data_IF_883247566461
#
_entry.id   IF_883247566461
#
_cell.length_a   1.000
_cell.length_b   1.000
_cell.length_c   1.000
_cell.angle_alpha   90.00
_cell.angle_beta   90.00
_cell.angle_gamma   90.00
#
_symmetry.space_group_name_H-M   'P 1'
#
loop_
_entity.id
_entity.type
_entity.pdbx_description
1 polymer ?
#
# COMPACT_ATOMS: atom_id res chain seq x y z
N UNK A 1 -9.90 -18.56 -0.85
CA UNK A 1 -8.66 -18.83 -0.40
C UNK A 1 -7.24 -17.89 -0.65
N UNK A 2 -7.20 -17.40 -1.74
CA UNK A 2 -6.15 -16.05 -1.67
C UNK A 2 -6.56 -15.52 -1.01
N UNK A 3 -7.72 -14.74 0.03
CA UNK A 3 -7.72 -13.64 0.48
C UNK A 3 -7.00 -13.93 2.18
N UNK A 4 -7.74 -15.24 2.47
CA UNK A 4 -7.15 -16.00 3.84
C UNK A 4 -5.34 -15.94 3.43
N UNK A 5 -4.67 -16.37 2.53
CA UNK A 5 -3.34 -16.57 2.24
C UNK A 5 -2.48 -15.15 2.65
N UNK A 6 -3.63 -14.08 2.30
CA UNK A 6 -2.86 -12.84 2.19
C UNK A 6 -2.75 -12.42 3.70
N UNK A 7 -4.01 -12.60 4.31
CA UNK A 7 -4.01 -12.10 5.45
C UNK A 7 -3.07 -13.02 6.44
N UNK A 8 -3.43 -13.91 6.64
CA UNK A 8 -2.28 -14.73 6.98
C UNK A 8 -0.67 -14.16 6.78
N UNK A 9 -0.28 -13.82 5.29
CA UNK A 9 0.77 -13.35 5.08
C UNK A 9 1.36 -12.28 6.09
N UNK A 10 -0.16 -11.37 5.89
CA UNK A 10 -0.32 -9.70 6.54
C UNK A 10 -0.03 -10.23 8.05
N UNK A 11 -0.54 -10.65 8.60
CA UNK A 11 -0.45 -11.54 10.06
C UNK A 11 0.86 -11.98 10.56
N UNK A 12 1.54 -12.57 9.75
CA UNK A 12 2.68 -13.01 9.95
C UNK A 12 3.87 -12.20 9.75
N UNK A 13 3.74 -10.97 8.66
CA UNK A 13 4.79 -9.93 8.59
C UNK A 13 4.54 -9.25 10.00
N UNK A 14 3.22 -8.94 10.42
CA UNK A 14 3.21 -8.22 11.62
C UNK A 14 3.21 -8.69 12.28
N UNK A 15 4.24 -9.64 13.07
CA UNK A 15 4.88 -9.91 14.31
C UNK A 15 5.13 -9.01 15.21
N UNK A 16 6.00 -8.22 15.05
CA UNK A 16 6.37 -7.24 15.92
C UNK A 16 5.01 -6.35 16.45
N UNK A 17 4.51 -5.36 15.58
CA UNK A 17 3.38 -5.11 16.05
C UNK A 17 1.80 -6.24 16.82
N UNK A 18 2.01 -7.30 16.43
CA UNK A 18 1.50 -8.51 17.15
C UNK A 18 1.75 -8.91 18.04
N UNK A 19 3.28 -8.56 18.86
CA UNK A 19 3.64 -8.85 19.77
C UNK A 19 3.20 -7.68 20.97
N UNK A 20 3.18 -6.38 20.49
CA UNK A 20 2.81 -4.96 21.03
C UNK A 20 1.36 -5.29 21.56
N UNK A 21 0.27 -5.35 20.60
CA UNK A 21 -1.10 -5.65 20.80
C UNK A 21 -1.73 -7.15 21.54
N UNK A 22 -0.97 -7.76 22.02
CA UNK A 22 -0.97 -9.04 22.38
C UNK A 22 -0.75 -8.25 23.97
N UNK A 23 0.57 -7.88 24.61
CA UNK A 23 1.03 -7.61 25.76
C UNK A 23 -0.26 -5.91 26.12
N UNK A 24 -0.61 -5.25 25.35
CA UNK A 24 -2.07 -4.60 25.26
C UNK A 24 -2.88 -5.64 26.33
N UNK A 25 -3.76 -6.49 25.08
CA UNK A 25 -4.94 -7.50 25.55
C UNK A 25 -4.04 -7.98 26.70
N UNK A 26 -3.11 -8.46 26.85
CA UNK A 26 -2.59 -9.60 28.41
C UNK A 26 -2.57 -8.46 29.62
N UNK A 27 -2.80 -7.36 29.62
CA UNK A 27 -3.24 -6.03 30.43
C UNK A 27 -4.45 -5.94 30.82
N UNK A 28 -5.19 -6.08 29.51
CA UNK A 28 -6.38 -5.89 29.59
C UNK A 28 -7.48 -7.35 30.04
N UNK A 29 -6.76 -8.21 29.68
CA UNK A 29 -7.47 -9.51 30.65
C UNK A 29 -7.01 -9.52 32.20
N UNK A 30 -6.27 -8.11 33.06
CA UNK A 30 -6.80 -8.35 34.21
C UNK A 30 -7.86 -8.42 35.13
N UNK A 31 -8.20 -8.48 36.35
CA UNK A 31 -9.45 -8.28 36.76
C UNK A 31 -9.97 -6.87 37.43
N UNK A 32 -8.81 -6.12 37.00
CA UNK A 32 -8.82 -4.63 37.68
C UNK A 32 -7.76 -4.22 37.30
N UNK A 33 -8.55 -2.84 36.24
CA UNK A 33 -7.45 -2.24 35.34
C UNK A 33 -7.20 -0.70 36.00
N UNK A 34 -5.60 -0.35 36.50
CA UNK A 34 -5.66 0.99 37.28
C UNK A 34 -5.29 1.67 36.34
N UNK A 35 -4.85 3.05 36.88
CA UNK A 35 -4.89 4.35 35.99
C UNK A 35 -3.33 4.01 35.40
N UNK A 36 -2.34 3.27 36.45
CA UNK A 36 -0.98 3.12 35.12
C UNK A 36 -1.10 2.15 34.40
N UNK A 37 -1.99 1.25 34.36
CA UNK A 37 -2.23 0.33 33.34
C UNK A 37 -2.65 1.00 32.31
N UNK A 38 -3.52 2.03 32.42
CA UNK A 38 -3.80 2.76 31.04
C UNK A 38 -2.82 3.33 30.32
N UNK A 39 -1.96 4.01 31.63
CA UNK A 39 -0.90 4.43 30.47
C UNK A 39 -0.27 4.11 30.11
N UNK A 40 0.32 2.56 30.62
CA UNK A 40 0.88 1.91 30.66
C UNK A 40 0.18 1.54 28.69
N UNK A 41 -0.54 0.66 28.72
CA UNK A 41 -1.58 0.96 27.43
C UNK A 41 -0.83 1.30 26.43
N UNK A 42 -1.38 2.78 26.76
CA UNK A 42 -1.36 4.25 26.05
C UNK A 42 0.02 4.37 25.16
N UNK A 43 1.02 4.04 26.38
CA UNK A 43 2.08 3.76 25.53
C UNK A 43 2.58 2.87 24.43
N UNK A 44 2.46 1.98 24.80
CA UNK A 44 2.39 0.59 23.91
C UNK A 44 1.47 0.64 22.67
N UNK A 45 0.61 0.95 22.62
CA UNK A 45 -0.44 1.66 21.40
C UNK A 45 0.19 2.53 20.85
N UNK A 46 0.78 3.75 20.69
CA UNK A 46 1.51 4.65 20.37
C UNK A 46 2.85 4.15 19.84
N UNK A 47 3.77 3.24 20.69
CA UNK A 47 4.74 2.29 19.67
C UNK A 47 4.38 1.57 18.74
N UNK A 48 3.02 1.09 18.52
CA UNK A 48 2.60 0.31 17.35
C UNK A 48 2.46 1.34 16.04
N UNK A 49 2.67 2.68 15.83
CA UNK A 49 2.38 3.58 15.30
C UNK A 49 0.61 3.43 14.76
N UNK A 50 -0.46 3.11 15.40
CA UNK A 50 -1.75 3.25 14.89
C UNK A 50 -2.38 4.59 15.09
N UNK A 51 -1.42 5.54 15.58
CA UNK A 51 -2.00 6.91 15.47
C UNK A 51 -2.42 7.23 17.14
N UNK A 52 -2.55 9.05 17.35
CA UNK A 52 -2.99 9.23 18.25
C UNK A 52 -4.47 9.61 18.53
N UNK A 53 -5.07 9.61 17.12
CA UNK A 53 -6.48 9.64 17.84
C UNK A 53 -7.16 8.12 17.84
N UNK A 54 -6.74 7.33 17.14
CA UNK A 54 -7.41 5.77 17.23
C UNK A 54 -6.68 5.65 18.64
N UNK A 55 -5.70 5.88 19.09
CA UNK A 55 -5.15 5.39 20.64
C UNK A 55 -6.41 6.03 21.67
N UNK A 56 -6.60 7.08 21.15
CA UNK A 56 -7.53 7.97 22.32
C UNK A 56 -8.67 7.19 22.61
N UNK A 57 -9.05 6.69 21.16
CA UNK A 57 -10.41 5.77 21.19
C UNK A 57 -10.24 4.62 21.74
N UNK A 58 -9.33 4.29 21.88
CA UNK A 58 -9.21 2.92 22.56
C UNK A 58 -9.32 3.01 23.78
N UNK A 59 -8.53 4.01 24.72
CA UNK A 59 -8.31 4.12 25.77
C UNK A 59 -9.60 4.89 26.64
N UNK A 60 -10.96 5.30 25.16
CA UNK A 60 -11.94 5.74 25.85
C UNK A 60 -13.00 4.51 25.67
N UNK A 61 -12.64 3.58 24.77
CA UNK A 61 -13.34 2.50 24.92
C UNK A 61 -12.87 1.77 26.26
N UNK A 62 -11.74 1.69 26.68
CA UNK A 62 -11.24 0.71 27.73
C UNK A 62 -11.96 1.94 29.25
N UNK A 63 -11.67 2.96 29.55
CA UNK A 63 -12.31 3.44 30.37
C UNK A 63 -13.93 3.70 30.36
N UNK A 64 -14.79 4.03 29.50
CA UNK A 64 -16.20 3.14 29.39
C UNK A 64 -15.80 2.16 30.10
N UNK A 65 -15.53 0.70 29.65
CA UNK A 65 -15.35 -0.55 29.82
C UNK A 65 -15.10 -0.80 30.74
N UNK A 66 -14.55 -0.24 31.74
CA UNK A 66 -14.48 -0.11 33.26
C UNK A 66 -15.38 -1.27 34.16
N UNK A 67 -16.78 -0.58 33.67
CA UNK A 67 -18.09 -0.62 34.49
C UNK A 67 -18.20 -2.11 34.21
N UNK A 68 -18.05 -2.76 32.89
CA UNK A 68 -18.30 -4.13 32.70
C UNK A 68 -17.18 -4.84 31.56
N UNK A 69 -16.62 -5.29 32.87
CA UNK A 69 -15.20 -5.97 31.76
C UNK A 69 -15.24 -7.46 30.80
N UNK A 70 -16.84 -7.78 31.13
CA UNK A 70 -16.12 -9.29 30.19
C UNK A 70 -16.69 -9.03 28.68
N UNK A 71 -16.17 -8.11 27.91
CA UNK A 71 -16.53 -8.00 26.32
C UNK A 71 -15.25 -6.85 26.24
N UNK A 72 -14.29 -6.27 27.05
CA UNK A 72 -13.95 -5.19 26.99
C UNK A 72 -12.45 -5.29 25.52
N UNK A 73 -11.77 -6.60 25.44
CA UNK A 73 -11.11 -7.01 24.21
C UNK A 73 -11.94 -7.29 22.45
N UNK A 74 -13.35 -7.37 23.30
CA UNK A 74 -14.04 -7.80 21.85
C UNK A 74 -14.62 -6.17 21.37
N UNK A 75 -14.95 -5.59 21.74
CA UNK A 75 -15.32 -3.95 21.52
C UNK A 75 -13.84 -3.32 20.69
N UNK A 76 -12.60 -3.46 21.73
CA UNK A 76 -11.56 -3.12 20.77
C UNK A 76 -11.82 -3.36 19.47
N UNK A 77 -11.42 -5.35 19.47
CA UNK A 77 -11.32 -5.69 18.24
C UNK A 77 -12.44 -5.12 17.00
N UNK A 78 -13.57 -5.49 17.45
CA UNK A 78 -14.51 -4.90 16.69
C UNK A 78 -14.46 -3.65 16.44
N UNK A 79 -14.07 -2.54 17.29
CA UNK A 79 -13.59 -1.23 16.44
C UNK A 79 -12.73 -1.08 15.65
N UNK A 80 -11.70 -1.66 15.93
CA UNK A 80 -10.52 -1.59 14.74
C UNK A 80 -10.86 -2.43 13.94
N UNK A 81 -11.48 -3.62 13.49
CA UNK A 81 -12.21 -4.10 12.49
C UNK A 81 -12.94 -3.15 11.64
N UNK A 82 -13.98 -2.33 12.08
CA UNK A 82 -14.85 -1.35 11.70
C UNK A 82 -14.31 -0.68 11.09
N UNK A 83 -13.29 0.04 12.04
CA UNK A 83 -12.25 0.33 10.94
C UNK A 83 -12.11 0.34 9.48
N UNK A 84 -11.50 -0.86 9.41
CA UNK A 84 -10.94 -1.59 8.37
C UNK A 84 -11.92 -2.14 7.35
N UNK A 85 -13.14 -1.88 7.57
CA UNK A 85 -14.37 -2.62 7.19
C UNK A 85 -15.00 -2.29 5.92
N UNK A 86 -14.50 -0.65 5.74
CA UNK A 86 -14.60 -0.36 3.93
C UNK A 86 -14.13 -0.89 3.13
N UNK A 87 -13.06 -2.01 3.02
CA UNK A 87 -12.33 -2.05 1.59
C UNK A 87 -13.46 -2.88 0.73
N UNK A 88 -13.27 -2.04 -0.54
CA UNK A 88 -13.57 -2.98 -2.01
C UNK A 88 -12.27 -3.85 -2.46
N UNK A 89 -12.19 -4.89 -2.65
CA UNK A 89 -11.35 -5.64 -2.91
C UNK A 89 -10.54 -5.68 -4.38
N UNK A 90 -9.45 -4.56 -4.51
CA UNK A 90 -9.08 -4.61 -6.03
C UNK A 90 -8.70 -6.03 -6.92
N UNK A 91 -10.09 -5.99 -7.31
CA UNK A 91 -10.22 -7.14 -8.94
C UNK A 91 -9.95 -5.91 -9.72
N UNK A 92 -8.34 -7.07 -10.06
CA UNK A 92 -8.72 -6.50 -11.88
C UNK A 92 -9.22 -7.83 -12.53
N UNK A 93 -10.48 -7.07 -13.00
CA UNK A 93 -11.25 -7.65 -13.65
C UNK A 93 -11.27 -8.45 -14.77
N UNK A 94 -12.13 -8.90 -15.58
CA UNK A 94 -11.88 -9.47 -17.28
C UNK A 94 -11.57 -8.33 -18.13
N UNK A 95 -11.72 -6.86 -17.98
CA UNK A 95 -11.17 -5.87 -18.24
C UNK A 95 -10.07 -5.26 -18.06
N UNK A 96 -9.27 -4.71 -19.53
CA UNK A 96 -7.89 -4.51 -19.91
C UNK A 96 -7.52 -3.67 -18.50
N UNK A 97 -6.49 -3.97 -18.28
CA UNK A 97 -6.46 -2.84 -16.89
C UNK A 97 -5.02 -2.29 -16.27
N UNK A 98 -4.91 -1.15 -16.33
CA UNK A 98 -3.72 -0.60 -15.83
C UNK A 98 -3.14 0.29 -14.30
N UNK A 99 -1.98 -0.64 -13.71
CA UNK A 99 -1.95 -0.47 -12.47
C UNK A 99 -0.76 0.68 -12.30
N UNK A 100 -0.58 1.69 -11.90
CA UNK A 100 -0.18 2.65 -11.36
C UNK A 100 0.91 2.70 -10.10
N UNK A 101 2.25 2.46 -9.93
CA UNK A 101 2.31 2.03 -8.77
C UNK A 101 3.58 3.38 -8.92
N UNK A 102 2.95 4.31 -7.32
CA UNK A 102 3.38 5.30 -7.17
C UNK A 102 4.06 5.45 -5.37
N UNK A 103 4.96 6.40 -4.97
CA UNK A 103 5.58 6.08 -3.73
C UNK A 103 6.93 7.28 -3.83
N UNK A 104 7.30 7.05 -2.87
CA UNK A 104 8.80 7.74 -2.64
C UNK A 104 9.65 6.87 -2.49
N UNK A 105 11.13 7.82 -2.86
CA UNK A 105 12.44 7.03 -3.10
C UNK A 105 12.50 5.73 -1.87
N UNK A 106 12.98 4.33 -2.41
CA UNK A 106 13.16 3.08 -1.44
C UNK A 106 12.02 2.99 -0.60
N UNK A 107 10.54 2.94 -1.08
CA UNK A 107 9.51 2.16 -0.31
C UNK A 107 8.85 1.23 -1.59
N UNK A 108 9.60 0.81 -2.17
CA UNK A 108 10.00 -0.78 -2.58
C UNK A 108 8.71 -0.49 -3.94
N UNK A 109 8.55 0.06 -4.95
CA UNK A 109 8.43 0.52 -5.65
C UNK A 109 8.38 -0.28 -7.42
N UNK A 110 9.20 -0.54 -7.98
CA UNK A 110 10.51 -1.21 -8.31
C UNK A 110 10.04 -2.96 -8.28
N UNK A 111 9.89 -3.26 -7.01
CA UNK A 111 10.06 -4.63 -6.40
C UNK A 111 8.19 -4.92 -6.41
N UNK A 112 7.76 -4.14 -5.85
CA UNK A 112 5.91 -4.03 -5.88
C UNK A 112 5.49 -4.57 -7.48
N UNK A 113 5.97 -3.88 -7.88
CA UNK A 113 5.81 -3.59 -10.02
C UNK A 113 6.11 -5.09 -10.15
N UNK A 114 7.27 -6.14 -9.64
CA UNK A 114 7.65 -6.94 -10.21
C UNK A 114 6.35 -7.95 -9.24
N UNK A 115 6.61 -7.72 -8.20
CA UNK A 115 5.67 -9.19 -7.66
C UNK A 115 4.29 -9.07 -7.72
N UNK A 116 3.77 -7.80 -7.86
CA UNK A 116 2.42 -8.06 -9.22
C UNK A 116 2.30 -8.32 -10.29
N UNK A 117 3.54 -7.97 -11.14
CA UNK A 117 3.61 -8.95 -12.15
C UNK A 117 3.84 -10.16 -12.02
N UNK A 118 4.42 -10.65 -11.20
CA UNK A 118 4.42 -12.32 -11.07
C UNK A 118 3.08 -13.04 -10.25
N UNK A 119 2.37 -12.17 -9.61
CA UNK A 119 0.88 -12.60 -9.11
C UNK A 119 0.28 -13.22 -10.21
N UNK A 120 0.03 -11.68 -10.96
CA UNK A 120 -0.91 -11.80 -11.79
C UNK A 120 -0.74 -13.03 -12.85
N UNK A 121 0.90 -12.60 -13.50
CA UNK A 121 0.93 -13.81 -14.79
C UNK A 121 0.77 -15.22 -13.94
N UNK A 122 1.11 -15.83 -13.12
CA UNK A 122 0.95 -16.86 -11.92
C UNK A 122 -0.98 -17.59 -11.89
N UNK A 123 -1.73 -16.05 -12.16
CA UNK A 123 -3.05 -16.12 -11.81
C UNK A 123 -3.55 -16.47 -13.85
N UNK A 124 -2.83 -16.49 -14.89
CA UNK A 124 -3.21 -16.29 -16.03
C UNK A 124 -2.75 -15.68 -16.69
N UNK A 125 -2.93 -14.41 -16.23
CA UNK A 125 -3.19 -12.76 -17.42
C UNK A 125 -1.68 -12.67 -17.96
N UNK A 126 -1.97 -11.85 -19.22
CA UNK A 126 -1.00 -11.23 -19.62
C UNK A 126 -0.58 -9.93 -19.53
N UNK A 127 0.77 -9.95 -19.14
CA UNK A 127 1.17 -8.62 -18.29
C UNK A 127 2.21 -8.04 -18.84
N UNK A 128 2.33 -6.83 -18.98
CA UNK A 128 3.57 -6.34 -19.29
C UNK A 128 3.87 -5.11 -18.19
N UNK A 129 5.51 -4.76 -17.87
CA UNK A 129 6.01 -3.97 -16.97
C UNK A 129 6.43 -3.08 -17.82
N UNK A 130 6.00 -1.80 -17.59
CA UNK A 130 6.68 -0.51 -18.19
C UNK A 130 7.44 0.62 -17.00
N UNK A 131 8.46 0.37 -17.15
CA UNK A 131 9.70 1.30 -16.41
C UNK A 131 9.64 2.62 -17.02
N UNK A 132 8.70 3.36 -15.82
CA UNK A 132 8.20 4.93 -16.26
C UNK A 132 9.21 6.13 -15.38
N UNK A 133 10.32 5.00 -14.33
CA UNK A 133 11.42 5.36 -13.48
C UNK A 133 12.93 5.89 -14.64
N UNK A 134 12.11 6.82 -15.56
CA UNK A 134 13.16 7.33 -16.79
C UNK A 134 14.65 7.68 -16.29
N UNK A 135 14.74 8.39 -14.91
CA UNK A 135 15.87 9.32 -14.28
C UNK A 135 16.85 7.63 -13.62
N UNK A 136 16.50 6.65 -13.35
CA UNK A 136 17.17 5.78 -13.08
C UNK A 136 17.40 4.60 -13.33
N UNK A 137 18.64 4.85 -14.45
CA UNK A 137 18.99 3.36 -15.34
C UNK A 137 19.08 2.22 -14.15
N UNK A 138 19.75 2.12 -12.99
CA UNK A 138 19.69 0.96 -12.61
C UNK A 138 17.95 0.71 -12.01
N UNK A 139 17.29 1.52 -12.12
CA UNK A 139 15.61 1.33 -11.75
C UNK A 139 15.21 0.16 -12.79
N UNK A 140 15.58 0.63 -14.27
CA UNK A 140 15.01 0.12 -15.28
C UNK A 140 15.81 -1.52 -15.63
N UNK A 141 17.25 -1.20 -15.42
CA UNK A 141 18.04 -2.62 -15.19
C UNK A 141 17.18 -3.82 -14.08
N UNK A 142 16.77 -3.23 -13.13
CA UNK A 142 16.36 -3.86 -12.30
C UNK A 142 14.58 -4.81 -12.75
N UNK A 143 13.89 -4.01 -13.04
CA UNK A 143 12.91 -4.01 -13.61
C UNK A 143 12.93 -5.05 -14.87
N UNK A 144 13.96 -5.29 -15.90
CA UNK A 144 14.05 -5.86 -17.07
C UNK A 144 14.36 -7.41 -16.33
N UNK A 145 15.10 -7.52 -15.03
CA UNK A 145 15.71 -8.64 -14.88
C UNK A 145 14.74 -9.29 -13.83
N UNK A 146 13.88 -8.65 -13.40
CA UNK A 146 12.67 -9.32 -12.91
C UNK A 146 11.51 -9.56 -13.93
N UNK A 147 11.36 -8.88 -15.29
CA UNK A 147 10.36 -9.45 -16.08
C UNK A 147 10.70 -10.12 -16.68
N UNK A 148 12.45 -11.01 -17.09
CA UNK A 148 12.63 -11.72 -17.52
C UNK A 148 12.57 -13.29 -16.77
N UNK A 149 12.71 -12.92 -14.98
CA UNK A 149 12.51 -13.99 -14.34
C UNK A 149 10.55 -14.37 -14.38
N UNK A 150 10.16 -13.26 -14.28
CA UNK A 150 8.85 -13.45 -14.38
C UNK A 150 8.28 -14.29 -15.55
N UNK A 151 8.74 -13.48 -16.70
CA UNK A 151 8.39 -14.36 -17.98
C UNK A 151 7.41 -13.30 -18.51
N UNK A 152 7.84 -12.03 -18.31
CA UNK A 152 6.46 -11.07 -18.66
C UNK A 152 7.10 -10.17 -19.76
N UNK A 153 6.29 -9.45 -20.39
CA UNK A 153 6.47 -8.61 -21.44
C UNK A 153 7.44 -7.08 -20.73
N UNK A 154 8.48 -6.54 -20.95
CA UNK A 154 9.22 -5.19 -20.71
C UNK A 154 9.07 -4.08 -21.57
N UNK A 155 8.39 -3.05 -21.32
CA UNK A 155 8.56 -2.13 -22.12
C UNK A 155 9.54 -0.65 -21.24
N UNK A 156 10.15 -0.22 -21.80
CA UNK A 156 10.97 0.84 -21.13
C UNK A 156 12.02 1.79 -23.13
N UNK A 157 12.21 3.13 -22.91
CA UNK A 157 13.09 3.43 -23.95
C UNK A 157 13.71 4.38 -23.81
N UNK A 158 15.13 3.83 -24.48
CA UNK A 158 16.53 4.26 -24.40
C UNK A 158 16.36 5.55 -24.75
N UNK A 159 15.69 6.46 -25.75
CA UNK A 159 15.82 7.53 -26.40
C UNK A 159 14.69 8.59 -25.75
N UNK A 160 13.88 8.27 -24.95
CA UNK A 160 13.06 9.36 -23.75
C UNK A 160 12.89 9.39 -22.47
N UNK A 161 13.69 10.30 -22.15
CA UNK A 161 13.28 10.78 -20.97
C UNK A 161 12.13 11.49 -20.04
N UNK A 162 10.75 11.33 -20.89
CA UNK A 162 9.94 11.35 -20.85
C UNK A 162 9.22 10.22 -20.33
N UNK A 163 9.06 10.22 -18.44
CA UNK A 163 7.86 8.43 -18.28
C UNK A 163 6.47 8.90 -18.76
N UNK A 164 5.69 9.76 -19.13
CA UNK A 164 4.10 9.61 -20.15
C UNK A 164 4.70 9.11 -21.19
N UNK A 165 5.66 9.49 -22.18
CA UNK A 165 5.81 8.79 -23.51
C UNK A 165 6.11 7.34 -23.27
N UNK A 166 6.99 6.84 -22.11
CA UNK A 166 7.50 5.55 -22.01
C UNK A 166 5.94 4.72 -21.91
N UNK A 167 4.93 5.18 -20.96
CA UNK A 167 3.65 4.45 -20.56
C UNK A 167 2.59 4.55 -21.73
N UNK A 168 2.79 5.98 -22.53
CA UNK A 168 1.68 5.80 -23.64
C UNK A 168 2.28 4.12 -24.80
N UNK A 169 3.57 4.65 -25.37
CA UNK A 169 4.11 3.60 -25.96
C UNK A 169 3.84 1.85 -25.03
N UNK A 170 4.00 2.11 -23.58
CA UNK A 170 3.41 0.75 -23.23
C UNK A 170 2.41 0.12 -23.36
N UNK A 171 1.06 1.01 -23.17
CA UNK A 171 -0.04 0.81 -23.56
C UNK A 171 -0.78 0.54 -25.01
N UNK A 172 0.01 1.43 -25.86
CA UNK A 172 0.06 0.76 -26.91
C UNK A 172 0.49 -0.53 -27.46
N UNK A 173 1.64 -1.05 -26.87
CA UNK A 173 2.04 -1.99 -27.11
C UNK A 173 1.42 -3.12 -26.19
N UNK A 174 0.48 -2.84 -25.17
CA UNK A 174 -0.07 -4.16 -24.91
C UNK A 174 -1.76 -3.96 -25.50
N UNK A 175 -2.08 -2.87 -26.17
CA UNK A 175 -3.15 -2.84 -26.99
C UNK A 175 -3.21 -3.92 -28.02
N UNK A 176 -2.15 -4.23 -29.02
CA UNK A 176 -1.13 -4.47 -29.93
C UNK A 176 -1.03 -6.21 -29.95
N UNK A 177 -0.78 -6.47 -28.43
CA UNK A 177 -0.59 -7.51 -27.97
C UNK A 177 -1.60 -8.55 -27.06
N UNK A 178 -2.84 -7.78 -27.13
CA UNK A 178 -3.55 -8.09 -26.53
C UNK A 178 -3.60 -8.87 -24.91
N UNK A 179 -2.59 -7.51 -24.13
CA UNK A 179 -2.42 -7.89 -22.72
C UNK A 179 -3.61 -7.72 -22.10
N UNK A 180 -3.81 -8.35 -20.72
CA UNK A 180 -4.78 -7.67 -20.02
C UNK A 180 -4.40 -6.74 -19.01
N UNK A 181 -3.25 -6.46 -19.07
CA UNK A 181 -2.37 -6.01 -17.69
C UNK A 181 -1.16 -5.18 -17.79
N UNK A 182 -0.98 -3.92 -17.56
CA UNK A 182 -0.12 -2.86 -17.53
C UNK A 182 0.09 -2.71 -16.19
N UNK A 183 1.73 -2.88 -15.74
CA UNK A 183 1.91 -2.72 -14.23
C UNK A 183 2.90 -1.17 -14.96
N UNK A 184 3.10 -0.07 -14.51
CA UNK A 184 4.13 1.05 -14.23
C UNK A 184 4.34 1.23 -13.05
N UNK A 185 6.17 1.15 -13.25
CA UNK A 185 6.87 1.56 -12.30
C UNK A 185 7.64 2.92 -12.48
N UNK A 186 7.03 4.13 -11.66
CA UNK A 186 6.91 5.29 -11.80
C UNK A 186 8.41 5.41 -10.70
N UNK A 187 8.74 6.60 -11.24
CA UNK A 187 9.80 7.77 -10.01
C UNK A 187 9.24 8.20 -9.07
N UNK A 188 9.78 8.23 -8.01
CA UNK A 188 9.74 8.49 -6.14
C UNK A 188 10.40 9.72 -6.03
N UNK A 189 10.98 10.75 -6.29
CA UNK A 189 11.91 11.84 -5.75
C UNK A 189 11.09 12.68 -5.38
N UNK A 190 10.94 12.85 -3.81
CA UNK A 190 9.88 13.47 -3.36
C UNK A 190 10.40 15.00 -3.04
N UNK A 191 11.92 14.42 -3.49
CA UNK A 191 12.56 16.24 -2.28
C UNK A 191 12.94 17.30 -3.81
N UNK A 192 12.42 16.86 -5.09
CA UNK A 192 12.03 17.54 -6.33
C UNK A 192 9.94 17.09 -6.27
N UNK A 193 9.33 17.37 -5.48
CA UNK A 193 8.15 17.34 -5.68
C UNK A 193 7.45 17.45 -6.67
N UNK A 194 7.45 18.91 -6.90
CA UNK A 194 6.58 19.50 -7.77
C UNK A 194 7.05 18.82 -9.25
N UNK A 195 8.18 18.34 -9.83
CA UNK A 195 8.63 17.98 -10.97
C UNK A 195 7.58 16.67 -11.07
N UNK A 196 8.02 15.96 -10.12
CA UNK A 196 7.68 14.41 -9.65
C UNK A 196 5.83 14.87 -10.04
N UNK A 197 5.41 15.19 -9.29
CA UNK A 197 3.47 15.57 -9.06
C UNK A 197 3.04 15.96 -10.84
N UNK A 198 4.16 16.90 -11.54
CA UNK A 198 4.14 17.66 -12.97
C UNK A 198 3.85 16.24 -13.86
N UNK A 199 4.89 15.15 -13.21
CA UNK A 199 5.02 13.95 -14.14
C UNK A 199 3.85 12.84 -13.94
N UNK A 200 3.40 12.83 -12.85
CA UNK A 200 2.41 11.82 -12.55
C UNK A 200 1.02 12.17 -13.01
N UNK A 201 1.01 13.48 -12.80
CA UNK A 201 -0.30 14.23 -13.48
C UNK A 201 -0.56 14.41 -15.37
N UNK A 202 0.56 14.10 -15.72
CA UNK A 202 1.06 13.80 -17.20
C UNK A 202 0.65 12.71 -17.35
N UNK A 203 1.06 11.05 -16.61
CA UNK A 203 1.13 10.14 -16.71
C UNK A 203 -0.50 10.06 -16.99
N UNK A 204 -1.26 10.26 -16.02
CA UNK A 204 -2.48 10.26 -15.49
C UNK A 204 -3.76 10.56 -16.32
N UNK A 205 -3.18 11.78 -17.15
CA UNK A 205 -4.04 12.07 -18.11
C UNK A 205 -3.87 11.47 -19.52
N UNK A 206 -2.63 10.87 -19.64
CA UNK A 206 -2.48 10.27 -20.72
C UNK A 206 -3.10 9.04 -20.91
N UNK A 207 -3.23 8.19 -19.50
CA UNK A 207 -3.94 6.90 -19.84
C UNK A 207 -5.48 7.50 -19.10
N UNK A 208 -6.03 7.99 -19.06
CA UNK A 208 -7.54 8.92 -19.24
C UNK A 208 -7.63 9.35 -20.26
N UNK A 209 -7.39 10.02 -20.86
CA UNK A 209 -7.84 10.64 -22.13
C UNK A 209 -7.21 9.93 -23.14
N UNK A 210 -6.23 9.27 -23.30
CA UNK A 210 -6.18 8.03 -24.92
C UNK A 210 -6.40 6.80 -24.71
N UNK A 211 -6.13 6.07 -23.34
CA UNK A 211 -6.59 4.86 -23.13
C UNK A 211 -7.77 4.71 -22.16
N UNK A 212 -8.89 4.86 -22.58
CA UNK A 212 -10.19 4.90 -21.62
C UNK A 212 -10.70 3.40 -21.60
N UNK A 213 -10.00 2.44 -22.76
CA UNK A 213 -10.26 0.96 -22.26
C UNK A 213 -9.87 0.40 -21.25
N UNK A 214 -8.84 0.77 -20.86
CA UNK A 214 -8.25 0.21 -19.42
C UNK A 214 -8.51 0.89 -18.36
N UNK A 215 -9.18 0.15 -17.22
CA UNK A 215 -9.15 0.39 -15.86
C UNK A 215 -8.04 0.42 -15.39
N UNK A 216 -8.09 1.75 -15.30
CA UNK A 216 -7.04 2.63 -14.16
C UNK A 216 -6.76 2.56 -12.82
N UNK A 217 -6.10 1.77 -12.12
CA UNK A 217 -5.83 1.48 -10.30
C UNK A 217 -4.35 2.06 -10.35
N UNK A 218 -4.08 3.02 -9.02
CA UNK A 218 -3.20 4.09 -8.44
C UNK A 218 -3.07 2.93 -7.66
N UNK A 219 -1.76 2.15 -7.19
CA UNK A 219 -1.20 1.66 -5.61
C UNK A 219 -0.33 1.79 -5.09
N UNK A 220 -0.28 3.11 -4.10
CA UNK A 220 1.17 3.54 -3.42
C UNK A 220 1.50 2.81 -2.66
N UNK A 221 2.98 2.36 -2.80
CA UNK A 221 3.41 2.04 -1.76
C UNK A 221 3.98 2.64 -0.13
N UNK A 222 3.76 2.11 0.82
CA UNK A 222 4.20 2.19 1.77
C UNK A 222 5.22 1.40 2.65
N UNK A 223 6.09 2.17 2.81
CA UNK A 223 7.42 1.80 4.13
C UNK A 223 6.82 1.70 5.43
N UNK A 224 6.45 0.46 5.89
CA UNK A 224 5.83 0.09 7.52
C UNK A 224 7.18 0.37 8.00
N UNK A 225 7.95 1.23 7.84
CA UNK A 225 9.53 1.00 8.94
C UNK A 225 9.65 2.54 9.17
N UNK A 226 8.73 3.61 8.17
CA UNK A 226 8.91 5.18 8.58
C UNK A 226 7.55 5.29 9.47
N UNK A 227 6.61 4.41 10.02
CA UNK A 227 5.36 4.67 10.32
C UNK A 227 4.46 5.69 10.32
N UNK A 228 4.69 6.78 10.80
CA UNK A 228 3.51 7.97 10.69
C UNK A 228 3.71 8.98 9.70
N UNK A 229 5.18 9.12 9.53
CA UNK A 229 5.82 9.69 8.10
C UNK A 229 5.58 9.05 6.83
N UNK A 230 4.68 8.33 6.64
CA UNK A 230 4.20 7.30 5.28
C UNK A 230 3.24 8.18 5.21
N UNK A 231 2.44 8.28 6.30
CA UNK A 231 0.95 8.41 6.10
C UNK A 231 0.99 10.40 5.12
N UNK A 232 1.98 10.92 5.80
CA UNK A 232 2.69 12.47 5.50
C UNK A 232 2.68 12.19 4.01
N UNK A 233 3.61 11.25 3.84
CA UNK A 233 3.96 11.21 1.82
C UNK A 233 2.42 10.87 1.49
N UNK A 234 1.82 9.56 1.74
CA UNK A 234 0.67 9.56 1.07
C UNK A 234 -0.49 10.43 0.83
N UNK A 235 -0.44 11.45 2.14
CA UNK A 235 -1.20 12.44 1.61
C UNK A 235 -0.65 13.26 0.01
N UNK A 236 0.57 13.41 0.04
CA UNK A 236 0.95 14.72 -0.72
C UNK A 236 0.44 14.05 -2.12
N UNK A 237 0.80 12.40 -1.93
CA UNK A 237 0.35 11.75 -3.34
C UNK A 237 -1.28 11.99 -3.88
N UNK A 238 -1.70 11.86 -2.86
CA UNK A 238 -3.35 11.46 -2.83
C UNK A 238 -4.06 13.26 -3.27
N UNK A 239 -2.99 14.13 -3.47
CA UNK A 239 -3.33 15.47 -4.14
C UNK A 239 -3.74 15.72 -5.49
N UNK A 240 -2.71 14.74 -5.84
CA UNK A 240 -2.99 14.81 -7.41
C UNK A 240 -3.42 13.58 -8.46
N UNK A 241 -3.79 12.33 -7.60
CA UNK A 241 -4.49 11.53 -8.29
C UNK A 241 -4.87 10.64 -7.17
N UNK A 242 -6.00 10.81 -7.03
CA UNK A 242 -7.07 9.25 -6.05
C UNK A 242 -5.95 7.98 -6.43
N UNK A 243 -6.28 7.59 -5.32
CA UNK A 243 -5.39 6.02 -4.51
C UNK A 243 -6.03 5.11 -4.47
N UNK A 244 -6.39 3.96 -5.10
CA UNK A 244 -7.32 2.59 -5.04
C UNK A 244 -6.75 1.71 -4.29
N UNK A 245 -5.67 2.21 -3.46
CA UNK A 245 -4.94 1.29 -2.58
C UNK A 245 -3.70 1.33 -2.00
N UNK A 246 -3.43 0.59 -1.13
CA UNK A 246 -1.71 0.91 -0.74
C UNK A 246 -1.16 -0.67 -0.32
N UNK A 247 0.06 -0.69 -0.94
CA UNK A 247 0.78 -1.50 -0.51
C UNK A 247 1.78 -1.57 0.74
N UNK A 248 1.63 -2.07 1.75
CA UNK A 248 2.49 -2.03 2.23
C UNK A 248 4.40 -3.25 2.24
N UNK A 249 4.84 -2.46 2.59
CA UNK A 249 6.42 -2.80 2.07
C UNK A 249 7.22 -3.19 3.08
N UNK A 250 8.39 -3.77 3.42
CA UNK A 250 9.48 -3.73 4.31
C UNK A 250 8.77 -4.38 5.83
N UNK A 251 8.03 -4.93 5.46
CA UNK A 251 7.31 -6.01 7.04
C UNK A 251 7.96 -7.05 7.37
N UNK A 252 9.43 -7.27 6.53
CA UNK A 252 10.54 -8.60 6.98
C UNK A 252 11.59 -7.65 8.39
N UNK A 253 11.06 -6.35 8.87
CA UNK A 253 12.28 -5.80 9.07
C UNK A 253 11.39 -5.17 10.61
N UNK A 254 12.06 -4.17 10.78
CA UNK A 254 11.25 -3.47 11.92
C UNK A 254 10.12 -2.92 11.84
N UNK A 255 9.26 -3.09 10.43
CA UNK A 255 8.13 -2.69 10.61
C UNK A 255 7.01 -2.50 11.77
N UNK A 256 6.63 -1.39 11.76
CA UNK A 256 5.10 -1.26 12.82
C UNK A 256 3.90 -1.27 11.74
N UNK A 257 3.53 -2.33 12.42
CA UNK A 257 1.80 -2.33 11.08
C UNK A 257 0.70 -1.67 11.45
N UNK A 258 0.72 -0.93 12.41
CA UNK A 258 -0.40 0.28 13.32
C UNK A 258 -0.53 0.99 12.50
N UNK A 259 0.46 1.08 11.10
CA UNK A 259 0.27 2.20 10.09
C UNK A 259 -0.82 2.27 8.99
N UNK A 260 -1.63 0.94 8.97
CA UNK A 260 -2.60 0.65 8.08
C UNK A 260 -3.67 1.66 9.14
N UNK A 261 -4.08 1.66 10.04
CA UNK A 261 -4.95 2.25 10.53
C UNK A 261 -5.13 3.82 10.16
N UNK A 262 -4.40 4.63 10.29
CA UNK A 262 -4.55 6.27 10.24
C UNK A 262 -4.47 6.22 8.74
N UNK A 263 -3.26 5.39 7.88
CA UNK A 263 -4.08 5.51 6.45
C UNK A 263 -5.37 5.28 6.24
N UNK A 264 -5.71 4.49 6.59
CA UNK A 264 -7.64 4.29 6.27
C UNK A 264 -8.28 5.30 7.27
N UNK A 265 -8.11 5.26 8.01
CA UNK A 265 -8.94 6.34 9.06
C UNK A 265 -8.81 7.77 8.18
N UNK A 266 -7.40 8.63 8.06
CA UNK A 266 -7.37 10.08 7.48
C UNK A 266 -7.09 9.91 6.29
N UNK A 267 -7.41 8.87 4.96
CA UNK A 267 -6.84 9.26 4.31
C UNK A 267 -8.04 8.43 3.09
N UNK A 268 -8.52 7.65 3.56
CA UNK A 268 -9.56 6.47 3.37
C UNK A 268 -8.55 5.63 2.22
N UNK A 269 -7.54 5.33 2.25
CA UNK A 269 -6.76 3.97 1.14
C UNK A 269 -7.22 2.89 1.65
N UNK A 270 -7.59 1.98 1.36
CA UNK A 270 -7.32 0.65 1.67
C UNK A 270 -5.96 0.05 1.60
N UNK A 271 -5.55 -0.73 2.22
CA UNK A 271 -4.39 -2.27 2.01
C UNK A 271 -4.97 -3.06 1.46
N UNK A 272 -4.45 -2.82 -0.03
CA UNK A 272 -4.69 -3.89 -0.94
C UNK A 272 -3.90 -5.18 -1.19
N UNK A 273 -2.42 -4.77 -0.53
CA UNK A 273 -1.20 -6.09 -0.55
C UNK A 273 -0.11 -5.83 0.54
#
# INVERSE_FOLDING_TARGET
>A
QYVLIMINSIINALSNSRSNFLKVFHVLSKNKISSQDIELIEEMLVETDIGYDITNDIIDIIKEGLYDSSDLKNNIKLHLVKMLSGHQELSVKEEKTVIVVVGVNGSGKTTTAAKLAKFYSTAGKKVTLVAADTYRAAAVEQLKIWSERVGCRFIFNENSTEPASVVFNGLESAIAKDDDLVIVDTAGRLHTSENLMKELAKINRVIENRFSQFTKISLITIDASLGQNSIVQAREFGKICSMDGAVLTKLDGTAKGGVIFPLYDQLKIPVTF
#
